data_IF_933422535623
#
_entry.id   IF_933422535623
#
_cell.length_a   1.000
_cell.length_b   1.000
_cell.length_c   1.000
_cell.angle_alpha   90.00
_cell.angle_beta   90.00
_cell.angle_gamma   90.00
#
_symmetry.space_group_name_H-M   'P 1'
#
loop_
_entity.id
_entity.type
_entity.pdbx_description
1 polymer ?
#
# COMPACT_ATOMS: atom_id res chain seq x y z
N UNK A 1 13.46 4.10 -17.85
CA UNK A 1 14.16 5.23 -16.77
C UNK A 1 14.81 6.57 -17.51
N UNK A 2 15.93 5.69 -18.72
CA UNK A 2 16.31 6.66 -19.20
C UNK A 2 15.98 8.08 -20.29
N UNK A 3 14.92 7.00 -21.09
CA UNK A 3 13.83 7.94 -21.97
C UNK A 3 13.14 9.01 -21.18
N UNK A 4 12.61 8.71 -19.84
CA UNK A 4 11.50 9.36 -19.27
C UNK A 4 12.83 10.64 -18.54
N UNK A 5 13.90 10.27 -18.17
CA UNK A 5 14.55 11.38 -17.84
C UNK A 5 14.99 12.22 -18.63
N UNK A 6 14.94 12.20 -20.03
CA UNK A 6 15.30 13.32 -21.33
C UNK A 6 13.74 14.32 -21.56
N UNK A 7 12.72 13.84 -20.35
CA UNK A 7 11.89 14.28 -20.80
C UNK A 7 11.94 15.70 -19.37
N UNK A 8 12.60 15.54 -18.57
CA UNK A 8 12.76 16.02 -17.28
C UNK A 8 11.68 15.32 -16.33
N UNK A 9 11.47 14.05 -15.69
CA UNK A 9 10.56 13.47 -14.93
C UNK A 9 11.10 12.91 -13.88
N UNK A 10 11.05 13.51 -12.88
CA UNK A 10 11.64 13.04 -11.51
C UNK A 10 11.30 11.43 -11.35
N UNK A 11 11.46 10.66 -10.40
CA UNK A 11 11.34 9.57 -9.99
C UNK A 11 9.79 9.52 -9.31
N UNK A 12 9.97 10.62 -8.17
CA UNK A 12 8.91 10.73 -7.47
C UNK A 12 7.75 11.57 -8.05
N UNK A 13 7.81 11.87 -9.53
CA UNK A 13 6.49 12.60 -10.33
C UNK A 13 6.20 11.46 -11.06
N UNK A 14 7.09 10.03 -11.54
CA UNK A 14 7.02 8.95 -11.89
C UNK A 14 6.23 7.68 -11.11
N UNK A 15 6.59 7.51 -9.74
CA UNK A 15 5.79 6.54 -9.08
C UNK A 15 4.23 7.43 -8.20
N UNK A 16 4.57 8.70 -7.79
CA UNK A 16 3.19 8.79 -7.34
C UNK A 16 2.04 9.70 -8.05
N UNK A 17 2.51 10.28 -9.38
CA UNK A 17 1.72 10.55 -10.29
C UNK A 17 1.12 9.78 -11.67
N UNK A 18 2.53 9.53 -12.28
CA UNK A 18 2.57 9.10 -13.83
C UNK A 18 2.08 7.46 -13.94
N UNK A 19 2.35 6.63 -12.74
CA UNK A 19 2.70 5.41 -12.88
C UNK A 19 0.97 5.32 -12.37
N UNK A 20 0.45 5.79 -11.25
CA UNK A 20 -1.13 5.67 -10.67
C UNK A 20 -2.22 6.07 -11.59
N UNK A 21 -1.78 7.16 -12.46
CA UNK A 21 -2.89 8.01 -13.62
C UNK A 21 -3.26 6.99 -14.38
N UNK A 22 -1.85 6.33 -15.12
CA UNK A 22 -1.86 6.06 -16.29
C UNK A 22 -2.70 4.24 -16.18
N UNK A 23 -2.38 3.68 -14.68
CA UNK A 23 -2.96 2.35 -14.20
C UNK A 23 -4.79 2.73 -14.19
N UNK A 24 -4.90 4.10 -13.57
CA UNK A 24 -6.52 4.30 -14.00
C UNK A 24 -6.95 4.31 -15.27
N UNK A 25 -5.72 5.66 -16.29
CA UNK A 25 -6.85 5.72 -17.41
C UNK A 25 -6.87 4.09 -18.01
N UNK A 26 -5.84 2.54 -17.70
CA UNK A 26 -5.86 1.88 -18.55
C UNK A 26 -7.27 0.97 -17.79
N UNK A 27 -8.03 1.26 -16.86
CA UNK A 27 -8.63 0.42 -16.18
C UNK A 27 -10.19 1.13 -16.87
N UNK A 28 -10.41 2.39 -17.02
CA UNK A 28 -11.29 3.58 -17.72
C UNK A 28 -11.29 3.05 -19.13
N UNK A 29 -10.31 2.75 -19.97
CA UNK A 29 -10.52 2.38 -21.37
C UNK A 29 -10.82 1.01 -21.44
N UNK A 30 -10.69 0.08 -20.43
CA UNK A 30 -11.22 -1.25 -20.66
C UNK A 30 -12.83 -1.03 -20.30
N UNK A 31 -12.99 -0.35 -19.36
CA UNK A 31 -14.53 -0.49 -18.87
C UNK A 31 -15.49 0.17 -20.05
N UNK A 32 -15.01 1.61 -20.96
CA UNK A 32 -15.57 1.70 -21.56
C UNK A 32 -15.27 0.75 -23.16
N UNK A 33 -14.44 -0.72 -23.05
CA UNK A 33 -13.97 -1.54 -24.15
C UNK A 33 -13.23 -0.81 -25.22
N UNK A 34 -12.78 0.02 -24.91
CA UNK A 34 -12.04 0.81 -26.17
C UNK A 34 -10.44 0.38 -25.82
N UNK A 35 -10.22 -0.85 -25.14
CA UNK A 35 -9.25 -1.63 -25.34
C UNK A 35 -9.55 -2.84 -24.86
N UNK A 36 -9.03 -3.90 -25.17
CA UNK A 36 -9.29 -4.98 -24.48
C UNK A 36 -8.40 -6.00 -23.72
N UNK A 37 -8.50 -6.94 -22.67
CA UNK A 37 -8.05 -7.25 -21.93
C UNK A 37 -6.62 -7.84 -22.01
N UNK A 38 -5.87 -8.36 -23.18
CA UNK A 38 -4.98 -8.68 -23.14
C UNK A 38 -4.04 -7.06 -23.44
N UNK A 39 -4.35 -5.74 -23.97
CA UNK A 39 -3.88 -4.81 -24.20
C UNK A 39 -3.68 -4.01 -22.59
N UNK A 40 -5.23 -4.36 -21.49
CA UNK A 40 -4.93 -3.54 -20.26
C UNK A 40 -3.49 -4.48 -19.71
N UNK A 41 -3.72 -5.83 -19.59
CA UNK A 41 -2.85 -6.78 -19.05
C UNK A 41 -1.24 -6.22 -19.27
N UNK A 42 -1.06 -6.08 -20.81
CA UNK A 42 0.31 -5.99 -21.14
C UNK A 42 0.15 -4.56 -20.42
N UNK A 43 -0.27 -3.18 -20.88
CA UNK A 43 -0.17 -1.98 -19.60
C UNK A 43 0.07 -2.27 -18.49
N UNK A 44 -0.60 -3.00 -17.60
CA UNK A 44 -0.55 -3.25 -16.47
C UNK A 44 1.11 -3.72 -16.08
N UNK A 45 1.57 -4.89 -16.50
CA UNK A 45 2.66 -5.32 -16.96
C UNK A 45 3.70 -4.25 -16.67
N UNK A 46 3.78 -3.39 -17.83
CA UNK A 46 4.67 -2.19 -18.10
C UNK A 46 5.09 -1.25 -17.04
N UNK A 47 3.77 -0.74 -16.68
CA UNK A 47 3.60 -0.23 -15.26
C UNK A 47 4.45 -0.81 -14.03
N UNK A 48 4.24 -2.05 -13.85
CA UNK A 48 4.70 -2.63 -13.07
C UNK A 48 6.28 -2.99 -13.03
N UNK A 49 6.75 -3.12 -14.17
CA UNK A 49 8.55 -2.69 -14.92
C UNK A 49 8.54 -1.80 -14.37
N UNK A 50 7.94 -0.62 -14.70
CA UNK A 50 8.59 0.68 -14.51
C UNK A 50 9.03 0.72 -13.75
N UNK A 51 8.26 0.51 -12.88
CA UNK A 51 8.04 0.73 -10.47
C UNK A 51 9.07 0.19 -10.60
N UNK A 52 9.32 -1.08 -10.82
CA UNK A 52 10.44 -1.95 -10.43
C UNK A 52 12.00 -1.08 -10.79
N UNK A 53 11.99 -0.93 -11.70
CA UNK A 53 13.30 -0.25 -12.36
C UNK A 53 13.49 1.45 -11.53
N UNK A 54 12.04 1.91 -11.37
CA UNK A 54 12.81 3.56 -10.82
C UNK A 54 12.62 3.00 -9.11
N UNK A 55 12.05 1.95 -8.93
CA UNK A 55 12.47 1.82 -7.06
C UNK A 55 13.75 1.18 -6.69
N UNK A 56 14.60 0.28 -7.59
CA UNK A 56 16.11 -0.01 -7.47
C UNK A 56 17.10 1.33 -7.35
N UNK A 57 16.76 2.70 -8.04
CA UNK A 57 17.17 4.03 -7.99
C UNK A 57 16.74 4.54 -6.42
N UNK A 58 16.43 4.09 -5.61
CA UNK A 58 15.81 4.55 -4.38
C UNK A 58 16.63 4.56 -3.53
N UNK A 59 17.74 4.96 -2.92
CA UNK A 59 18.79 4.83 -1.96
C UNK A 59 17.73 3.69 -1.12
N UNK A 60 18.45 2.44 -0.23
CA UNK A 60 17.89 1.71 0.48
C UNK A 60 18.71 2.90 2.11
N UNK A 61 17.88 3.38 2.48
CA UNK A 61 18.20 4.97 3.81
C UNK A 61 18.32 3.18 4.56
N UNK A 62 19.44 2.56 4.40
CA UNK A 62 19.74 1.39 6.01
C UNK A 62 20.38 2.53 6.66
N UNK A 63 19.50 2.66 8.59
CA UNK A 63 20.09 3.62 9.95
C UNK A 63 21.13 4.29 9.09
N UNK A 64 21.04 5.87 8.96
CA UNK A 64 21.26 7.19 9.47
C UNK A 64 21.38 7.13 11.31
N UNK A 65 22.09 6.60 12.14
CA UNK A 65 22.16 6.86 13.46
C UNK A 65 20.97 6.21 13.63
N UNK A 66 21.14 6.21 15.54
CA UNK A 66 19.85 5.98 16.00
C UNK A 66 18.11 6.42 16.12
N UNK A 67 17.79 6.80 14.68
CA UNK A 67 16.69 6.80 14.06
C UNK A 67 15.68 5.85 13.98
N UNK A 68 14.86 5.17 14.77
CA UNK A 68 14.10 3.86 14.26
C UNK A 68 13.23 4.25 13.11
N UNK A 69 13.49 3.58 12.15
CA UNK A 69 12.84 3.60 10.84
C UNK A 69 11.64 2.66 11.31
N UNK A 70 10.49 3.09 10.72
CA UNK A 70 9.33 2.67 10.79
C UNK A 70 9.33 1.50 9.56
N UNK A 71 8.44 0.41 9.97
CA UNK A 71 8.11 -0.25 9.04
C UNK A 71 6.72 -0.90 8.68
N UNK A 72 6.44 -1.56 7.60
CA UNK A 72 5.32 -1.18 7.26
C UNK A 72 4.81 -2.84 6.59
N UNK A 73 3.99 -3.67 6.80
CA UNK A 73 3.09 -4.85 6.28
C UNK A 73 2.07 -3.95 5.00
N UNK A 74 2.24 -4.26 3.91
CA UNK A 74 1.14 -3.93 2.61
C UNK A 74 0.87 -5.31 2.45
N UNK A 75 -0.98 -5.66 2.84
CA UNK A 75 -1.51 -7.09 2.41
C UNK A 75 -2.05 -6.66 1.44
N UNK A 76 -2.20 -7.48 0.50
CA UNK A 76 -3.27 -7.69 -0.38
C UNK A 76 -4.20 -8.91 -0.34
N UNK A 77 -5.48 -8.85 0.29
CA UNK A 77 -6.13 -9.44 0.69
C UNK A 77 -6.55 -10.63 -0.50
N UNK A 78 -6.88 -12.01 0.17
CA UNK A 78 -6.94 -12.99 -1.07
C UNK A 78 -8.24 -12.45 -1.61
N UNK A 79 -8.57 -12.91 -2.81
CA UNK A 79 -9.21 -12.67 -3.86
C UNK A 79 -9.17 -11.04 -4.30
N UNK A 80 -8.22 -10.46 -4.23
CA UNK A 80 -7.66 -9.15 -4.94
C UNK A 80 -6.49 -9.66 -5.98
N UNK A 81 -6.65 -8.56 -7.48
CA UNK A 81 -5.93 -8.81 -8.28
C UNK A 81 -5.33 -7.57 -8.76
N UNK A 82 -5.48 -6.61 -7.96
CA UNK A 82 -4.80 -5.61 -7.99
C UNK A 82 -3.90 -5.31 -7.32
N UNK A 83 -2.77 -5.72 -7.85
CA UNK A 83 -1.08 -5.73 -7.21
C UNK A 83 -0.78 -4.26 -7.37
N UNK A 84 -0.66 -3.46 -8.30
CA UNK A 84 0.15 -2.85 -8.64
C UNK A 84 0.14 -1.86 -7.53
N UNK A 85 -1.32 -1.21 -7.14
CA UNK A 85 -1.68 -0.43 -5.99
C UNK A 85 -0.56 -0.57 -4.88
N UNK A 86 -0.77 -2.15 -4.54
CA UNK A 86 0.32 -1.94 -2.97
C UNK A 86 1.77 -2.00 -3.69
N UNK A 87 2.35 -2.42 -4.50
CA UNK A 87 3.61 -1.92 -4.91
C UNK A 87 4.03 -0.61 -5.49
N UNK A 88 3.11 0.83 -5.69
CA UNK A 88 2.91 1.68 -5.52
C UNK A 88 3.07 2.32 -4.01
N UNK A 89 2.42 1.63 -3.37
CA UNK A 89 2.62 2.07 -1.98
C UNK A 89 3.46 1.56 -1.23
N UNK A 90 4.09 0.40 -1.52
CA UNK A 90 5.88 0.31 -1.20
C UNK A 90 6.58 1.13 -1.59
N UNK A 91 6.34 1.64 -2.72
CA UNK A 91 7.87 2.42 -3.53
C UNK A 91 7.63 4.02 -2.95
N UNK A 92 6.72 4.42 -2.74
CA UNK A 92 5.84 5.91 -2.09
C UNK A 92 6.67 5.83 -0.43
N UNK A 93 6.61 4.85 0.38
CA UNK A 93 6.73 4.26 1.47
C UNK A 93 7.78 4.25 1.94
N UNK A 94 8.83 3.71 0.91
CA UNK A 94 10.64 3.21 1.01
C UNK A 94 11.29 4.13 0.64
N UNK A 95 10.21 5.23 -0.64
CA UNK A 95 11.27 6.68 -0.80
C UNK A 95 11.20 7.55 0.80
N UNK A 96 10.11 7.51 2.06
CA UNK A 96 9.90 8.06 2.47
C UNK A 96 10.49 7.96 4.15
N UNK A 97 11.69 6.57 3.59
CA UNK A 97 12.38 5.88 4.65
C UNK A 97 12.17 5.21 5.49
N UNK A 98 10.67 4.32 5.19
CA UNK A 98 9.52 3.46 5.61
C UNK A 98 10.35 2.24 4.87
N UNK A 99 10.93 0.78 5.96
CA UNK A 99 10.52 -0.47 5.87
C UNK A 99 9.32 -0.94 5.16
N UNK A 100 9.08 -0.99 3.90
CA UNK A 100 8.42 -1.40 3.60
C UNK A 100 7.97 -3.19 2.88
N UNK A 101 7.39 -4.08 3.25
CA UNK A 101 7.30 -5.34 3.11
C UNK A 101 6.14 -5.65 2.18
N UNK A 102 5.70 -6.67 1.48
CA UNK A 102 4.04 -6.97 0.34
C UNK A 102 3.74 -8.25 1.10
N UNK A 103 2.50 -8.32 1.30
CA UNK A 103 2.13 -9.95 1.52
C UNK A 103 0.97 -10.15 0.60
N UNK A 104 0.91 -11.31 -0.22
CA UNK A 104 0.32 -11.65 -1.30
C UNK A 104 -0.60 -12.61 -1.16
N UNK A 105 -2.37 -12.41 -1.18
CA UNK A 105 -2.86 -13.68 -1.14
C UNK A 105 -2.81 -14.43 -0.06
N UNK A 106 -2.27 -14.56 1.28
CA UNK A 106 -1.93 -15.20 2.43
C UNK A 106 -3.09 -15.35 3.10
N UNK A 107 -3.69 -16.27 3.87
CA UNK A 107 -4.39 -16.20 4.52
C UNK A 107 -4.55 -15.59 6.13
N UNK A 108 -5.59 -15.25 6.61
CA UNK A 108 -5.39 -14.46 7.81
C UNK A 108 -4.70 -14.73 9.05
N UNK A 109 -3.91 -16.69 8.98
CA UNK A 109 -3.27 -16.71 9.99
C UNK A 109 -1.89 -16.25 9.47
N UNK A 110 -1.49 -16.97 8.79
CA UNK A 110 -0.44 -16.70 8.22
C UNK A 110 0.09 -14.99 8.27
N UNK A 111 -0.72 -13.79 8.36
CA UNK A 111 -0.61 -12.53 8.12
C UNK A 111 -0.41 -12.08 9.43
N UNK A 112 -1.23 -12.59 10.69
CA UNK A 112 -1.56 -12.89 11.82
C UNK A 112 -0.21 -12.50 12.05
N UNK A 113 0.09 -14.42 12.18
CA UNK A 113 1.84 -14.78 12.83
C UNK A 113 2.94 -13.92 12.37
N UNK A 114 2.53 -13.41 10.71
CA UNK A 114 3.76 -12.30 10.44
C UNK A 114 3.75 -10.98 10.83
N UNK A 115 2.43 -10.52 11.56
CA UNK A 115 2.66 -9.42 12.75
C UNK A 115 2.70 -9.58 13.37
N UNK A 116 2.88 -10.61 14.34
CA UNK A 116 3.03 -10.92 15.81
C UNK A 116 4.75 -10.99 15.84
N UNK A 117 5.46 -11.39 14.58
CA UNK A 117 6.63 -11.95 14.55
C UNK A 117 7.12 -10.71 14.03
N UNK A 118 7.30 -10.07 12.99
CA UNK A 118 8.00 -8.49 12.66
C UNK A 118 7.37 -7.68 13.59
N UNK A 119 6.68 -7.30 14.19
CA UNK A 119 5.73 -6.19 15.03
C UNK A 119 5.81 -4.95 14.19
N UNK A 120 5.19 -4.92 12.65
CA UNK A 120 5.58 -3.62 11.52
C UNK A 120 4.73 -2.63 12.61
N UNK A 121 4.95 -1.30 12.48
CA UNK A 121 4.61 -0.08 13.00
C UNK A 121 3.25 -0.04 12.36
N UNK A 122 3.20 -0.41 11.12
CA UNK A 122 1.64 -0.19 10.15
C UNK A 122 1.49 -1.32 9.76
N UNK A 123 0.60 -1.66 9.48
CA UNK A 123 -0.61 -2.59 8.24
C UNK A 123 -1.26 -2.15 7.12
N UNK A 124 -0.98 -1.67 5.73
CA UNK A 124 -1.85 -1.10 5.02
C UNK A 124 -2.48 -2.55 4.31
N UNK A 125 -4.01 -1.91 4.20
CA UNK A 125 -4.63 -3.35 2.94
C UNK A 125 -5.13 -2.58 1.84
N UNK A 126 -4.43 -2.98 0.56
CA UNK A 126 -4.68 -2.61 -0.93
C UNK A 126 -5.76 -3.23 -1.25
N UNK A 127 -7.08 -2.72 -1.28
CA UNK A 127 -8.07 -3.39 -1.76
C UNK A 127 -8.56 -2.14 -3.48
N UNK A 128 -9.20 -2.86 -4.36
CA UNK A 128 -9.38 -2.03 -5.60
C UNK A 128 -11.44 -2.30 -5.41
N UNK A 129 -11.81 -3.18 -4.72
CA UNK A 129 -12.88 -3.84 -4.92
C UNK A 129 -13.53 -3.95 -3.50
N UNK A 130 -14.75 -4.35 -3.42
CA UNK A 130 -15.74 -4.16 -1.59
C UNK A 130 -15.46 -5.93 -0.91
N UNK A 131 -15.68 -6.84 -2.29
CA UNK A 131 -15.75 -8.23 -1.74
C UNK A 131 -14.59 -8.74 -1.00
N UNK A 132 -12.96 -8.20 -1.21
CA UNK A 132 -11.63 -8.62 0.12
C UNK A 132 -12.13 -7.58 1.07
N UNK A 133 -13.25 -6.80 1.17
CA UNK A 133 -13.62 -6.23 2.64
C UNK A 133 -13.90 -7.06 3.48
N UNK A 134 -14.47 -8.66 3.67
CA UNK A 134 -14.54 -9.12 4.32
C UNK A 134 -13.07 -10.04 5.38
N UNK A 135 -12.10 -10.46 4.42
CA UNK A 135 -10.87 -10.68 4.57
C UNK A 135 -10.33 -9.27 5.74
N UNK A 136 -10.30 -7.98 5.15
CA UNK A 136 -9.87 -7.34 6.25
C UNK A 136 -10.42 -6.88 7.53
N UNK A 137 -11.99 -7.28 7.34
CA UNK A 137 -12.42 -7.35 8.52
C UNK A 137 -11.85 -8.23 9.51
N UNK A 138 -11.95 -9.44 9.19
CA UNK A 138 -11.91 -10.68 9.77
C UNK A 138 -9.85 -10.29 10.48
N UNK A 139 -9.02 -10.35 9.45
CA UNK A 139 -7.61 -9.54 9.71
C UNK A 139 -7.24 -8.84 10.41
N UNK A 140 -8.29 -7.53 10.45
CA UNK A 140 -8.36 -6.47 11.57
C UNK A 140 -8.73 -6.97 13.22
N UNK A 141 -9.59 -7.72 13.01
CA UNK A 141 -10.71 -7.98 14.46
C UNK A 141 -8.99 -8.90 14.96
N UNK A 142 -8.53 -10.21 14.07
CA UNK A 142 -7.46 -11.00 14.58
C UNK A 142 -6.19 -10.14 15.37
N UNK A 143 -5.84 -9.43 14.41
CA UNK A 143 -4.66 -8.56 14.65
C UNK A 143 -4.65 -7.74 16.17
N UNK A 144 -6.05 -7.12 16.11
CA UNK A 144 -6.41 -6.28 17.54
C UNK A 144 -6.49 -7.10 18.40
N UNK A 145 -7.36 -8.29 18.48
CA UNK A 145 -7.18 -9.29 19.89
C UNK A 145 -5.93 -10.16 19.88
N UNK A 146 -5.20 -10.35 18.72
CA UNK A 146 -3.55 -11.14 19.25
C UNK A 146 -2.56 -10.42 19.78
N UNK A 147 -2.29 -8.78 19.59
CA UNK A 147 -1.44 -8.21 19.73
C UNK A 147 -1.86 -6.62 20.77
N UNK A 148 -0.81 -6.84 21.80
CA UNK A 148 -0.92 -5.75 22.83
C UNK A 148 -0.76 -4.53 22.47
N UNK A 149 -0.15 -3.70 20.96
CA UNK A 149 -0.05 -2.57 20.91
C UNK A 149 -0.24 -2.79 19.59
N UNK A 150 -1.45 -3.22 19.04
CA UNK A 150 -1.56 -3.34 17.57
C UNK A 150 -1.17 -2.67 16.97
N UNK A 151 -0.36 -2.26 15.52
CA UNK A 151 -0.30 -1.26 14.36
C UNK A 151 -1.07 -0.70 14.05
N UNK A 152 -0.99 0.42 13.10
CA UNK A 152 -1.67 1.64 12.81
C UNK A 152 -2.23 0.51 11.46
N UNK A 153 -3.58 0.65 10.89
CA UNK A 153 -4.39 -0.39 10.52
C UNK A 153 -5.09 0.37 9.61
N UNK A 154 -4.40 1.37 7.89
CA UNK A 154 -4.88 1.76 7.49
C UNK A 154 -5.32 1.00 5.77
N UNK A 155 -6.32 1.51 4.99
CA UNK A 155 -6.97 0.71 4.05
C UNK A 155 -6.70 2.02 3.03
N UNK A 156 -6.27 1.34 1.99
CA UNK A 156 -6.32 2.00 -0.13
C UNK A 156 -6.45 1.61 -0.72
N UNK A 157 -7.09 2.09 -1.65
CA UNK A 157 -6.90 2.08 -3.20
C UNK A 157 -8.31 2.15 -3.50
N UNK A 158 -8.90 2.32 -4.90
CA UNK A 158 -9.83 2.93 -5.80
C UNK A 158 -11.34 2.38 -5.12
N UNK A 159 -11.65 1.63 -4.05
CA UNK A 159 -12.64 1.46 -3.63
C UNK A 159 -14.05 2.56 -3.82
N UNK A 160 -14.94 1.85 -4.26
CA UNK A 160 -15.77 2.99 -4.47
C UNK A 160 -17.28 2.65 -3.35
N UNK A 161 -18.07 3.80 -3.54
CA UNK A 161 -18.76 3.08 -1.73
C UNK A 161 -19.05 4.60 -0.81
N UNK A 162 -19.16 4.23 0.43
CA UNK A 162 -19.42 5.38 1.23
C UNK A 162 -18.21 4.88 2.99
N UNK A 163 -17.10 5.60 2.24
CA UNK A 163 -16.07 5.57 3.11
C UNK A 163 -15.99 5.57 4.14
N UNK A 164 -16.78 6.35 4.94
CA UNK A 164 -17.24 6.39 6.40
C UNK A 164 -17.91 4.74 7.03
N UNK A 165 -18.75 4.50 5.99
CA UNK A 165 -19.30 3.16 6.25
C UNK A 165 -18.21 1.78 6.18
N UNK A 166 -17.29 2.36 5.39
CA UNK A 166 -16.34 1.48 5.11
C UNK A 166 -15.17 1.00 6.12
N UNK A 167 -15.49 2.19 6.46
CA UNK A 167 -14.02 2.31 8.06
C UNK A 167 -15.01 1.86 9.09
N UNK A 168 -15.62 1.94 9.47
CA UNK A 168 -16.70 1.48 10.35
C UNK A 168 -17.22 0.39 10.54
N UNK A 169 -17.06 -0.48 9.33
CA UNK A 169 -17.54 -1.88 9.14
C UNK A 169 -16.19 -2.69 9.33
N UNK A 170 -15.03 -2.30 8.64
CA UNK A 170 -13.52 -2.96 8.70
C UNK A 170 -12.94 -2.41 9.80
N UNK A 171 -13.30 -1.28 10.60
CA UNK A 171 -12.64 -1.56 11.85
C UNK A 171 -10.96 -0.62 11.98
N UNK A 172 -10.78 -0.16 10.85
CA UNK A 172 -9.01 0.20 10.17
C UNK A 172 -9.25 2.08 11.00
N UNK A 173 -8.21 1.75 11.53
CA UNK A 173 -7.84 3.66 12.45
C UNK A 173 -8.04 4.76 10.58
N UNK A 174 -7.62 4.10 9.78
CA UNK A 174 -7.65 5.06 8.87
C UNK A 174 -7.69 4.94 6.85
N UNK A 175 -8.39 5.66 6.48
CA UNK A 175 -8.61 4.94 5.13
C UNK A 175 -8.15 6.18 3.90
N UNK A 176 -6.61 6.07 3.19
CA UNK A 176 -6.12 7.14 2.62
C UNK A 176 -5.40 6.20 1.64
N UNK A 177 -5.08 6.65 0.41
CA UNK A 177 -4.23 6.81 -0.64
C UNK A 177 -3.06 7.21 -0.70
N UNK A 178 -2.58 7.92 0.28
CA UNK A 178 -1.51 8.82 0.44
C UNK A 178 -0.65 8.25 1.90
N UNK A 179 0.69 7.84 1.25
CA UNK A 179 1.91 7.60 2.15
C UNK A 179 2.17 8.05 3.10
N UNK A 180 2.23 9.69 2.72
CA UNK A 180 2.44 10.74 3.78
C UNK A 180 1.23 10.59 4.95
N UNK A 181 0.01 10.74 4.58
CA UNK A 181 -0.92 10.20 5.58
C UNK A 181 -0.67 9.44 6.80
N UNK A 182 -0.62 8.45 6.12
CA UNK A 182 -0.43 6.76 7.10
C UNK A 182 1.18 7.11 8.06
N UNK A 183 2.43 7.67 7.62
CA UNK A 183 3.50 7.92 8.30
C UNK A 183 3.32 8.72 9.32
N UNK A 184 2.17 9.55 8.90
CA UNK A 184 1.61 11.11 9.58
C UNK A 184 0.95 10.24 10.99
N UNK A 185 0.27 10.14 10.53
CA UNK A 185 -0.61 9.05 11.64
C UNK A 185 -0.30 8.08 12.52
N UNK A 186 0.46 7.38 12.30
CA UNK A 186 1.75 6.48 13.04
C UNK A 186 2.29 7.55 14.03
N UNK A 187 2.93 8.36 12.98
CA UNK A 187 3.80 9.29 14.08
C UNK A 187 3.15 9.93 15.38
N UNK A 188 1.68 10.38 14.94
CA UNK A 188 0.93 10.96 15.98
C UNK A 188 0.67 9.72 17.18
N UNK A 189 0.61 8.35 16.80
CA UNK A 189 0.07 7.61 17.67
C UNK A 189 1.26 6.98 18.51
N UNK A 190 2.11 7.24 18.07
CA UNK A 190 3.59 6.82 18.62
C UNK A 190 3.69 7.92 19.71
N UNK A 191 3.65 9.28 19.44
CA UNK A 191 3.84 10.22 20.64
C UNK A 191 3.08 10.24 21.34
N UNK A 192 1.48 10.13 21.48
CA UNK A 192 0.82 9.71 22.23
C UNK A 192 1.15 8.51 23.14
N UNK A 193 1.64 7.72 22.56
CA UNK A 193 1.98 6.52 23.45
C UNK A 193 3.49 6.12 23.96
N UNK A 194 4.32 7.03 23.88
CA UNK A 194 5.59 7.53 24.21
C UNK A 194 5.70 8.73 25.25
N UNK A 195 4.72 9.17 25.39
CA UNK A 195 4.27 10.29 26.63
C UNK A 195 3.82 10.30 27.91
N UNK A 196 3.88 9.09 28.34
CA UNK A 196 3.12 8.90 29.60
C UNK A 196 4.74 8.36 30.15
#
# INVERSE_FOLDING_TARGET
MHELRGYRLTLDSVIDLYIPQTAICLGELWVSSDIDFAAVTVGALRLQALLSEASVEIPHLHTIGDVEVLSALIVVPEGEQHFLGASVAAGQLRRLGCDASISFCEDVKEVTERVKFDQPNMVLFSCARIEPLKYVTRLVDKITSSTKTPPVLALGGPIRGNLKSIKEHTGVDLMTNSAKDVLGFCAKRQKALGGK
#
